data_IF_372466714975
#
_entry.id   IF_372466714975
#
_cell.length_a   1.000
_cell.length_b   1.000
_cell.length_c   1.000
_cell.angle_alpha   90.00
_cell.angle_beta   90.00
_cell.angle_gamma   90.00
#
_symmetry.space_group_name_H-M   'P 1'
#
loop_
_entity.id
_entity.type
_entity.pdbx_description
1 polymer ?
#
# COMPACT_ATOMS: atom_id res chain seq x y z
N UNK A 1 11.15 -2.24 -3.86
CA UNK A 1 10.84 -3.08 -2.85
C UNK A 1 11.08 -1.61 -1.84
N UNK A 2 10.12 -2.15 -0.50
CA UNK A 2 9.67 -1.34 0.15
C UNK A 2 10.65 -1.21 1.88
N UNK A 3 11.81 -0.80 2.73
CA UNK A 3 12.88 -1.20 3.91
C UNK A 3 12.11 -0.66 4.80
N UNK A 4 12.19 -1.00 5.88
CA UNK A 4 11.77 -0.14 6.83
C UNK A 4 13.36 -0.11 7.60
N UNK A 5 13.31 1.11 7.77
CA UNK A 5 14.74 1.89 8.26
C UNK A 5 14.37 1.90 9.48
N UNK A 6 15.21 1.92 10.61
CA UNK A 6 15.86 2.66 11.76
C UNK A 6 15.46 4.29 11.54
N UNK A 7 15.35 5.13 12.72
CA UNK A 7 15.29 6.47 12.41
C UNK A 7 17.08 7.23 12.52
N UNK A 8 17.86 6.83 13.64
CA UNK A 8 18.90 6.99 13.40
C UNK A 8 19.96 6.95 12.32
N UNK A 9 19.46 5.97 10.83
CA UNK A 9 19.50 5.51 9.81
C UNK A 9 19.30 6.74 8.96
N UNK A 10 17.91 6.59 9.10
CA UNK A 10 17.66 7.73 8.27
C UNK A 10 17.77 8.82 8.31
N UNK A 11 18.35 9.30 9.25
CA UNK A 11 19.24 11.08 9.92
C UNK A 11 20.05 10.98 9.21
N UNK A 12 21.07 9.65 9.27
CA UNK A 12 22.20 9.94 8.31
C UNK A 12 21.99 9.93 7.13
N UNK A 13 20.57 9.54 6.45
CA UNK A 13 20.32 9.60 5.23
C UNK A 13 20.75 11.12 5.08
N UNK A 14 19.29 11.77 5.68
CA UNK A 14 19.41 13.23 5.56
C UNK A 14 21.21 14.27 5.64
N UNK A 15 21.57 13.83 6.29
CA UNK A 15 22.99 14.47 6.15
C UNK A 15 24.07 14.08 5.14
N UNK A 16 24.06 13.05 4.31
CA UNK A 16 24.59 12.51 3.05
C UNK A 16 24.79 13.76 1.85
N UNK A 17 26.14 13.74 1.37
CA UNK A 17 26.60 14.63 0.51
C UNK A 17 25.81 15.58 -0.37
N UNK A 18 24.52 15.30 -0.91
CA UNK A 18 23.71 16.16 -1.84
C UNK A 18 23.33 17.56 -1.50
N UNK A 19 23.16 17.51 -0.21
CA UNK A 19 22.69 18.90 0.48
C UNK A 19 24.04 19.85 0.96
N UNK A 20 24.79 19.32 0.92
CA UNK A 20 26.10 20.42 1.15
C UNK A 20 26.50 20.95 -0.54
N UNK A 21 26.43 20.08 -1.48
CA UNK A 21 26.92 20.74 -2.63
C UNK A 21 25.64 21.54 -3.16
N UNK A 22 23.96 21.91 -2.60
CA UNK A 22 22.68 22.89 -2.61
C UNK A 22 23.17 23.80 -2.26
N UNK A 23 23.74 24.20 -0.81
CA UNK A 23 23.31 24.87 -0.04
C UNK A 23 24.69 24.99 0.86
N UNK A 24 25.61 26.10 0.63
CA UNK A 24 27.30 25.79 1.12
C UNK A 24 27.50 25.37 2.73
N UNK A 25 28.84 24.90 3.02
CA UNK A 25 28.94 24.30 3.95
C UNK A 25 28.36 24.47 5.31
N UNK A 26 27.95 23.20 5.65
CA UNK A 26 28.02 22.77 7.14
C UNK A 26 26.25 22.68 7.55
N UNK A 27 25.47 22.06 6.94
CA UNK A 27 24.27 21.86 7.20
C UNK A 27 24.23 20.75 7.75
N UNK A 28 24.13 20.32 9.40
CA UNK A 28 23.74 19.07 10.17
C UNK A 28 22.39 18.44 9.81
N UNK A 29 22.48 17.51 10.07
CA UNK A 29 20.90 16.72 9.94
C UNK A 29 19.68 17.90 11.45
N UNK A 30 20.50 18.40 12.30
CA UNK A 30 19.96 19.57 13.23
C UNK A 30 19.47 20.40 12.37
N UNK A 31 20.02 21.19 11.23
CA UNK A 31 19.69 22.40 10.56
C UNK A 31 18.63 22.00 9.53
N UNK A 32 18.97 20.28 8.75
CA UNK A 32 17.40 20.15 8.15
C UNK A 32 16.46 20.23 8.39
N UNK A 33 16.74 19.35 9.63
CA UNK A 33 15.18 19.13 10.81
C UNK A 33 14.43 20.67 11.06
N UNK A 34 15.37 21.38 11.06
CA UNK A 34 14.87 23.13 11.67
C UNK A 34 14.35 23.46 9.93
N UNK A 35 14.84 23.76 8.98
CA UNK A 35 14.28 23.98 7.61
C UNK A 35 12.77 23.23 7.73
N UNK A 36 12.57 21.91 7.63
CA UNK A 36 11.87 21.80 7.15
C UNK A 36 10.40 21.77 8.24
N UNK A 37 10.94 22.00 9.27
CA UNK A 37 9.66 22.29 10.63
C UNK A 37 9.08 23.30 10.38
N UNK A 38 10.30 24.91 9.58
CA UNK A 38 9.55 25.91 9.24
C UNK A 38 8.97 26.27 8.39
N UNK A 39 8.94 24.86 7.33
CA UNK A 39 7.56 25.16 6.05
C UNK A 39 6.09 24.85 6.67
N UNK A 40 5.56 25.69 5.55
CA UNK A 40 4.42 25.97 5.78
C UNK A 40 3.02 24.83 5.92
N UNK A 41 3.26 23.49 5.33
CA UNK A 41 2.61 22.24 5.26
C UNK A 41 3.13 21.68 6.24
N UNK A 42 3.99 21.69 6.95
CA UNK A 42 4.57 20.57 8.00
C UNK A 42 3.96 20.32 9.44
N UNK A 43 3.20 21.18 9.51
CA UNK A 43 2.12 21.19 10.76
C UNK A 43 0.79 19.90 10.23
N UNK A 44 0.64 20.61 9.10
CA UNK A 44 -0.56 19.82 8.37
C UNK A 44 -0.31 18.11 7.92
N UNK A 45 1.42 17.76 7.69
CA UNK A 45 1.98 16.66 7.29
C UNK A 45 2.39 15.68 8.37
N UNK A 46 2.39 16.98 9.63
CA UNK A 46 2.74 16.00 10.60
C UNK A 46 1.35 15.41 11.08
N UNK A 47 0.23 16.15 11.62
CA UNK A 47 -0.89 15.40 11.77
C UNK A 47 -0.93 14.69 11.12
N UNK A 48 -0.90 14.79 9.95
CA UNK A 48 -1.06 13.40 8.98
C UNK A 48 -0.81 12.36 9.49
N UNK A 49 0.35 12.52 9.85
CA UNK A 49 1.34 11.47 9.92
C UNK A 49 1.44 11.04 11.23
N UNK A 50 0.72 11.36 12.23
CA UNK A 50 0.59 11.30 13.87
C UNK A 50 -0.65 10.29 13.53
N UNK A 51 -1.77 10.47 12.29
CA UNK A 51 -2.90 9.84 12.35
C UNK A 51 -2.93 8.63 11.52
N UNK A 52 -1.80 8.24 10.84
CA UNK A 52 -2.02 7.52 9.47
C UNK A 52 -0.72 6.69 9.46
N UNK A 53 0.35 7.35 10.15
CA UNK A 53 1.70 6.74 9.75
C UNK A 53 1.88 7.49 8.66
N UNK A 54 3.41 6.77 8.35
CA UNK A 54 4.14 7.31 7.03
C UNK A 54 3.40 6.48 5.61
N UNK A 55 2.65 6.92 4.68
CA UNK A 55 1.85 6.37 3.65
C UNK A 55 3.05 6.36 2.41
N UNK A 56 3.56 7.33 2.36
CA UNK A 56 4.85 6.96 1.37
C UNK A 56 6.10 6.66 1.65
N UNK A 57 6.80 5.80 1.12
CA UNK A 57 8.07 5.95 1.63
C UNK A 57 9.11 6.93 1.24
N UNK A 58 9.99 7.00 2.14
CA UNK A 58 11.23 7.66 1.19
C UNK A 58 12.12 7.55 0.40
N UNK A 59 12.33 8.01 -0.52
CA UNK A 59 12.79 7.27 -1.82
C UNK A 59 14.62 7.79 -1.34
N UNK A 60 15.37 6.41 -1.19
CA UNK A 60 16.82 6.17 -1.55
C UNK A 60 17.41 5.70 -3.01
N UNK A 61 18.33 6.47 -3.10
CA UNK A 61 19.82 5.97 -3.96
C UNK A 61 20.96 5.15 -3.38
N UNK A 62 21.02 3.84 -3.74
CA UNK A 62 22.19 2.91 -3.85
C UNK A 62 23.07 3.18 -4.48
N UNK A 63 24.28 3.73 -4.56
CA UNK A 63 24.99 4.30 -5.59
C UNK A 63 25.57 3.00 -5.84
N UNK A 64 26.54 2.53 -7.05
CA UNK A 64 27.50 1.27 -7.06
C UNK A 64 28.46 0.78 -6.08
N UNK A 65 28.98 2.34 -5.45
CA UNK A 65 29.75 1.75 -4.23
C UNK A 65 29.23 1.24 -2.78
N UNK A 66 27.73 1.54 -2.83
CA UNK A 66 26.42 1.16 -1.98
C UNK A 66 26.88 2.04 -0.92
N UNK A 67 26.85 3.27 -1.34
CA UNK A 67 26.59 4.14 -0.37
C UNK A 67 25.20 4.83 -1.00
N UNK A 68 24.61 5.23 0.37
CA UNK A 68 22.76 5.59 0.32
C UNK A 68 23.36 6.94 0.39
N UNK A 69 21.88 7.51 -0.31
CA UNK A 69 21.37 8.92 0.04
C UNK A 69 19.91 8.75 0.33
N UNK A 70 19.37 9.97 0.77
CA UNK A 70 18.04 10.14 0.64
C UNK A 70 17.65 11.34 -0.43
N UNK A 71 17.11 11.09 -1.48
CA UNK A 71 16.19 11.62 -2.75
C UNK A 71 15.14 12.31 -2.23
N UNK A 72 13.95 11.71 -1.67
CA UNK A 72 12.94 12.50 -1.22
C UNK A 72 12.52 11.80 0.18
N UNK A 73 11.45 12.75 0.45
CA UNK A 73 11.07 12.30 1.84
C UNK A 73 11.38 13.01 3.49
N UNK A 74 12.20 13.83 3.08
CA UNK A 74 12.82 14.81 4.18
C UNK A 74 11.98 15.52 5.42
N UNK A 75 10.92 15.79 4.60
CA UNK A 75 9.80 16.14 5.75
C UNK A 75 9.27 15.37 6.27
N UNK A 76 9.04 13.97 5.65
CA UNK A 76 8.20 12.21 6.59
C UNK A 76 9.17 12.38 7.48
N UNK A 77 10.44 12.04 7.37
CA UNK A 77 11.20 11.67 8.33
C UNK A 77 11.64 12.81 9.75
N UNK A 78 11.56 14.18 8.92
CA UNK A 78 11.67 14.82 10.22
C UNK A 78 10.26 15.26 11.24
N UNK A 79 9.14 14.52 10.79
CA UNK A 79 7.94 14.62 11.14
C UNK A 79 7.66 13.23 12.09
N UNK A 80 8.95 12.09 11.76
CA UNK A 80 8.37 10.77 12.21
C UNK A 80 9.05 11.02 13.48
N UNK A 81 10.16 12.07 13.23
CA UNK A 81 11.34 12.20 14.66
C UNK A 81 10.72 13.12 15.60
N UNK A 82 9.65 14.01 14.79
CA UNK A 82 8.89 15.01 16.08
C UNK A 82 7.60 13.69 16.77
N UNK A 83 7.25 12.98 16.15
CA UNK A 83 6.12 12.15 17.15
C UNK A 83 6.81 10.76 17.50
N UNK A 84 7.98 10.47 17.49
CA UNK A 84 8.59 9.77 18.40
C UNK A 84 8.79 8.21 17.82
N UNK A 85 8.88 8.15 16.12
CA UNK A 85 8.92 7.25 15.46
C UNK A 85 10.12 6.52 15.67
N UNK A 86 10.13 4.96 15.90
CA UNK A 86 11.70 4.33 15.66
C UNK A 86 11.72 3.99 14.31
N UNK A 87 11.14 3.55 13.42
CA UNK A 87 11.20 3.26 12.31
C UNK A 87 10.21 4.13 11.31
N UNK A 88 11.19 4.06 10.03
CA UNK A 88 10.59 4.75 8.34
C UNK A 88 10.65 3.76 7.57
N UNK A 89 9.58 3.54 6.76
CA UNK A 89 9.76 2.79 5.56
C UNK A 89 10.60 3.52 4.52
N UNK A 90 11.39 3.03 3.36
CA UNK A 90 11.93 3.29 2.39
C UNK A 90 12.09 2.62 1.77
N UNK A 91 12.66 3.34 0.26
CA UNK A 91 12.25 2.51 -1.19
C UNK A 91 13.48 3.29 -2.07
N UNK A 92 14.14 2.07 -2.58
CA UNK A 92 15.17 2.52 -3.93
C UNK A 92 14.53 2.26 -5.69
N UNK A 93 12.96 1.72 -5.29
CA UNK A 93 12.42 2.18 -6.86
C UNK A 93 11.76 3.09 -7.04
N UNK A 94 12.11 4.05 -7.62
CA UNK A 94 12.03 5.06 -8.38
C UNK A 94 10.72 5.15 -8.84
N UNK A 95 10.14 4.66 -9.50
CA UNK A 95 9.03 3.78 -10.08
C UNK A 95 7.84 4.01 -9.15
N UNK A 96 8.00 2.85 -8.39
CA UNK A 96 6.81 2.93 -7.32
C UNK A 96 6.92 3.85 -6.46
N UNK A 97 7.99 4.39 -6.37
CA UNK A 97 7.97 6.09 -5.54
C UNK A 97 6.97 6.93 -6.49
N UNK A 98 7.27 7.19 -7.70
CA UNK A 98 5.74 7.96 -8.50
C UNK A 98 5.10 7.61 -8.42
N UNK A 99 4.53 6.57 -8.44
CA UNK A 99 3.69 5.73 -8.57
C UNK A 99 3.11 5.97 -7.17
N UNK A 100 3.39 5.82 -6.06
CA UNK A 100 2.88 6.07 -5.06
C UNK A 100 2.40 7.48 -4.59
N UNK A 101 3.12 8.36 -5.03
CA UNK A 101 3.26 10.12 -5.22
C UNK A 101 1.57 10.44 -6.11
N UNK A 102 1.73 9.57 -6.92
CA UNK A 102 0.08 10.17 -8.07
C UNK A 102 -0.36 9.12 -7.30
N UNK A 103 -0.70 8.39 -6.95
CA UNK A 103 -1.73 7.49 -6.04
C UNK A 103 -1.73 8.47 -4.74
N UNK A 104 -2.10 9.33 -4.46
CA UNK A 104 -2.57 10.44 -3.42
C UNK A 104 -3.98 9.52 -3.02
N UNK A 105 -4.35 8.42 -3.89
CA UNK A 105 -5.88 8.37 -3.35
C UNK A 105 -5.52 6.68 -2.18
N UNK A 106 -4.38 6.31 -2.84
CA UNK A 106 -4.34 5.12 -1.93
C UNK A 106 -3.49 5.47 -0.86
N UNK A 107 -4.06 5.64 -0.12
CA UNK A 107 -3.81 6.60 1.36
C UNK A 107 -3.55 5.72 2.24
N UNK A 108 -2.74 4.67 2.49
CA UNK A 108 -2.84 3.30 3.44
C UNK A 108 -1.91 4.35 4.86
N UNK A 109 -2.87 4.08 5.32
CA UNK A 109 -2.25 4.40 7.40
C UNK A 109 -2.33 2.89 7.68
N UNK A 110 -1.40 3.10 8.38
CA UNK A 110 -1.25 2.17 9.87
C UNK A 110 -2.35 1.15 9.93
N UNK A 111 -3.78 1.68 9.65
CA UNK A 111 -5.12 1.07 10.20
C UNK A 111 -6.36 1.64 9.11
N UNK A 112 -5.93 1.61 7.81
CA UNK A 112 -7.76 2.57 6.84
C UNK A 112 -6.65 2.88 5.64
N UNK A 113 -7.98 2.32 4.90
CA UNK A 113 -7.76 3.24 3.56
C UNK A 113 -8.66 4.29 3.51
N UNK A 114 -8.11 5.14 2.26
CA UNK A 114 -8.80 6.70 2.06
C UNK A 114 -10.27 5.92 1.21
N UNK A 115 -10.94 6.75 1.05
CA UNK A 115 -12.44 6.27 0.39
C UNK A 115 -12.38 6.24 -0.84
N UNK A 116 -11.04 7.41 -1.31
CA UNK A 116 -10.60 7.52 -3.26
C UNK A 116 -10.08 5.77 -3.48
N UNK A 117 -9.63 5.06 -2.41
CA UNK A 117 -8.89 3.64 -2.35
C UNK A 117 -9.96 2.76 -3.15
N UNK A 118 -11.13 2.59 -2.75
CA UNK A 118 -12.11 1.59 -2.86
C UNK A 118 -12.39 1.91 -4.15
N UNK A 119 -12.48 2.44 -5.41
CA UNK A 119 -13.43 2.59 -6.33
C UNK A 119 -11.94 1.71 -7.39
N UNK A 120 -10.58 2.11 -7.73
CA UNK A 120 -9.78 1.56 -7.77
C UNK A 120 -9.52 0.16 -8.02
N UNK A 121 -9.71 -0.16 -5.87
CA UNK A 121 -9.89 -1.79 -5.49
C UNK A 121 -11.32 -2.40 -5.68
N UNK A 122 -12.14 -2.07 -6.05
CA UNK A 122 -13.66 -2.56 -6.85
C UNK A 122 -13.19 -3.07 -8.32
N UNK A 123 -12.54 -2.26 -9.16
CA UNK A 123 -12.57 -2.47 -10.60
C UNK A 123 -11.37 -3.02 -10.91
N UNK A 124 -9.82 -2.05 -11.27
CA UNK A 124 -8.96 -2.46 -11.68
C UNK A 124 -8.41 -3.14 -10.71
N UNK A 125 -8.00 -2.74 -9.48
CA UNK A 125 -7.06 -3.60 -8.72
C UNK A 125 -7.53 -4.34 -7.72
N UNK A 126 -8.62 -5.16 -7.68
CA UNK A 126 -9.44 -6.10 -7.45
C UNK A 126 -8.68 -7.50 -7.72
N UNK A 127 -8.34 -7.38 -8.25
CA UNK A 127 -6.96 -8.84 -8.62
C UNK A 127 -6.04 -8.46 -7.64
N UNK A 128 -5.03 -7.79 -7.80
CA UNK A 128 -4.32 -7.76 -6.71
C UNK A 128 -4.27 -7.96 -5.26
N UNK A 129 -5.53 -6.98 -4.95
CA UNK A 129 -6.42 -6.91 -4.04
C UNK A 129 -6.76 -8.54 -3.42
N UNK A 130 -7.78 -9.16 -4.23
CA UNK A 130 -7.73 -10.47 -3.88
C UNK A 130 -6.17 -11.21 -3.56
N UNK A 131 -5.75 -11.40 -4.47
CA UNK A 131 -4.16 -11.83 -4.54
C UNK A 131 -3.53 -11.56 -2.47
N UNK A 132 -3.45 -10.21 -2.45
CA UNK A 132 -3.35 -10.06 -1.50
C UNK A 132 -4.31 -10.22 -0.02
N UNK A 133 -5.19 -10.61 -0.21
CA UNK A 133 -6.06 -11.12 0.82
C UNK A 133 -6.10 -12.45 1.10
N UNK A 134 -5.92 -13.17 0.03
CA UNK A 134 -5.68 -14.75 -0.44
C UNK A 134 -4.08 -14.95 0.81
N UNK A 135 -3.26 -14.12 0.22
CA UNK A 135 -1.67 -14.38 1.12
C UNK A 135 -1.93 -14.31 2.51
N UNK A 136 -2.58 -13.25 2.58
CA UNK A 136 -2.67 -12.97 4.07
C UNK A 136 -3.97 -14.04 4.90
N UNK A 137 -4.88 -14.59 4.20
CA UNK A 137 -5.76 -15.50 5.17
C UNK A 137 -5.54 -16.90 4.55
N UNK A 138 -5.04 -16.93 3.68
CA UNK A 138 -5.32 -18.39 3.41
C UNK A 138 -6.82 -18.86 2.69
N UNK A 139 -7.56 -17.47 2.35
CA UNK A 139 -8.47 -17.72 1.82
C UNK A 139 -9.11 -18.31 0.65
N UNK A 140 -9.55 -19.58 -0.58
CA UNK A 140 -9.21 -19.60 -1.81
C UNK A 140 -9.84 -18.41 -2.43
N UNK A 141 -9.22 -17.91 -3.79
CA UNK A 141 -9.42 -17.10 -4.78
C UNK A 141 -10.48 -17.15 -5.78
N UNK A 142 -11.65 -16.69 -5.70
CA UNK A 142 -12.63 -16.94 -6.55
C UNK A 142 -12.84 -15.92 -7.73
N UNK A 143 -12.79 -16.42 -9.07
CA UNK A 143 -12.80 -15.67 -9.91
C UNK A 143 -14.68 -15.61 -10.34
N UNK A 144 -15.13 -14.33 -10.52
CA UNK A 144 -16.16 -13.87 -10.87
C UNK A 144 -16.40 -13.53 -12.31
N UNK A 145 -16.82 -13.98 -13.07
CA UNK A 145 -16.89 -13.92 -14.44
C UNK A 145 -18.40 -14.47 -15.40
N UNK A 146 -18.24 -14.26 -16.63
CA UNK A 146 -19.54 -15.01 -17.43
C UNK A 146 -18.96 -16.27 -17.86
N UNK A 147 -19.58 -17.12 -18.00
CA UNK A 147 -19.10 -18.64 -18.04
C UNK A 147 -18.66 -18.95 -19.63
N UNK A 148 -18.53 -18.09 -20.46
CA UNK A 148 -17.63 -18.44 -21.47
C UNK A 148 -16.41 -16.88 -22.11
N UNK A 149 -16.17 -16.34 -20.90
CA UNK A 149 -15.46 -15.25 -21.07
C UNK A 149 -14.35 -15.10 -19.79
N UNK A 150 -13.71 -13.85 -20.06
CA UNK A 150 -12.24 -13.69 -18.48
C UNK A 150 -13.15 -13.08 -17.70
N UNK A 151 -12.59 -13.31 -16.56
CA UNK A 151 -13.12 -12.65 -15.07
C UNK A 151 -13.68 -11.16 -15.11
N UNK A 152 -14.40 -10.68 -14.83
CA UNK A 152 -14.75 -9.43 -14.63
C UNK A 152 -14.16 -8.56 -12.91
N UNK A 153 -13.97 -10.02 -12.22
CA UNK A 153 -14.01 -9.32 -10.92
C UNK A 153 -12.94 -10.69 -10.13
N UNK A 154 -12.64 -10.23 -8.80
CA UNK A 154 -11.57 -11.18 -8.19
C UNK A 154 -12.44 -10.80 -6.65
N UNK A 155 -12.15 -12.25 -5.91
CA UNK A 155 -12.64 -12.33 -4.60
C UNK A 155 -11.69 -13.04 -3.88
N UNK A 156 -11.87 -13.25 -2.30
CA UNK A 156 -11.86 -14.65 -1.81
C UNK A 156 -12.99 -15.02 -1.04
N UNK A 157 -13.16 -16.69 -1.01
CA UNK A 157 -14.23 -17.48 -0.41
C UNK A 157 -13.45 -17.27 1.57
N UNK A 158 -14.23 -16.52 2.45
CA UNK A 158 -14.28 -16.50 3.69
C UNK A 158 -15.09 -18.13 4.09
N UNK A 159 -14.53 -18.44 5.33
CA UNK A 159 -14.86 -19.38 5.89
C UNK A 159 -16.60 -19.39 6.25
N UNK A 160 -16.80 -19.11 6.23
CA UNK A 160 -18.25 -18.86 6.47
C UNK A 160 -19.39 -19.59 4.73
N UNK A 161 -18.78 -19.39 3.74
CA UNK A 161 -18.75 -19.26 2.48
C UNK A 161 -19.32 -18.25 1.61
N UNK A 162 -19.38 -16.59 2.07
CA UNK A 162 -19.46 -15.78 1.58
C UNK A 162 -17.98 -15.45 0.67
N UNK A 163 -18.24 -14.55 0.07
CA UNK A 163 -16.83 -13.69 -1.03
C UNK A 163 -16.79 -12.58 -0.36
N UNK A 164 -15.28 -12.45 -0.49
CA UNK A 164 -14.77 -11.32 0.87
C UNK A 164 -14.23 -10.40 -1.13
N UNK A 165 -14.68 -8.83 -0.93
CA UNK A 165 -13.56 -7.98 -1.60
C UNK A 165 -12.86 -6.54 -0.34
N UNK A 166 -13.20 -5.76 -1.21
CA UNK A 166 -12.54 -4.20 -0.10
C UNK A 166 -14.16 -3.73 0.52
N UNK A 167 -15.52 -4.27 -0.30
CA UNK A 167 -16.63 -3.73 0.72
C UNK A 167 -17.13 -4.84 1.65
N UNK A 168 -16.38 -6.13 1.87
CA UNK A 168 -16.33 -6.66 2.97
C UNK A 168 -17.09 -8.00 2.77
N UNK A 169 -18.02 -8.71 3.21
CA UNK A 169 -18.70 -10.37 3.04
C UNK A 169 -19.80 -10.04 2.24
N UNK A 170 -20.27 -10.82 1.30
CA UNK A 170 -21.03 -10.71 0.46
C UNK A 170 -21.60 -12.22 0.09
N UNK A 171 -23.13 -12.16 0.06
CA UNK A 171 -23.55 -13.39 -0.54
C UNK A 171 -23.51 -13.75 -2.17
N UNK A 172 -23.15 -14.64 -2.58
CA UNK A 172 -22.21 -15.48 -3.69
C UNK A 172 -23.56 -14.76 -4.67
N UNK A 173 -25.13 -14.72 -4.70
CA UNK A 173 -26.33 -14.44 -4.75
C UNK A 173 -26.33 -12.78 -5.28
N UNK A 174 -25.79 -12.07 -4.52
CA UNK A 174 -25.56 -10.68 -4.82
C UNK A 174 -24.45 -10.05 -5.34
N UNK A 175 -23.36 -10.81 -5.33
CA UNK A 175 -22.40 -10.60 -6.27
C UNK A 175 -22.71 -11.15 -7.51
N UNK A 176 -23.66 -12.21 -7.73
CA UNK A 176 -24.29 -12.32 -9.32
C UNK A 176 -25.04 -11.67 -9.71
N UNK A 177 -25.87 -10.96 -9.07
CA UNK A 177 -26.90 -9.85 -9.57
C UNK A 177 -25.98 -8.74 -9.33
N UNK A 178 -25.04 -7.93 -8.97
CA UNK A 178 -23.89 -6.98 -9.43
C UNK A 178 -23.43 -7.41 -10.43
N UNK A 179 -22.76 -8.40 -10.80
CA UNK A 179 -22.19 -8.64 -12.25
C UNK A 179 -23.24 -9.10 -13.30
N UNK A 180 -24.18 -9.26 -12.87
CA UNK A 180 -25.19 -9.71 -14.16
C UNK A 180 -25.13 -8.88 -15.51
N UNK A 181 -24.98 -7.88 -15.25
CA UNK A 181 -25.29 -6.29 -16.01
C UNK A 181 -24.04 -6.64 -17.06
N UNK A 182 -22.61 -7.35 -16.80
CA UNK A 182 -21.50 -6.89 -16.94
C UNK A 182 -20.97 -8.50 -17.83
N UNK A 183 -21.50 -9.50 -17.59
CA UNK A 183 -21.61 -11.03 -18.14
C UNK A 183 -21.88 -11.41 -19.18
N UNK A 184 -22.65 -10.60 -19.62
CA UNK A 184 -23.55 -10.78 -20.86
C UNK A 184 -24.19 -12.02 -21.41
N UNK A 185 -24.15 -12.65 -20.12
CA UNK A 185 -24.52 -14.42 -19.72
C UNK A 185 -24.77 -14.56 -18.23
N UNK A 186 -25.05 -15.75 -17.50
CA UNK A 186 -25.06 -16.24 -16.21
C UNK A 186 -23.55 -15.86 -15.73
N UNK A 187 -23.20 -15.40 -14.61
CA UNK A 187 -22.25 -15.13 -13.94
C UNK A 187 -21.84 -16.52 -13.31
N UNK A 188 -20.58 -17.01 -12.73
CA UNK A 188 -20.25 -18.20 -12.65
C UNK A 188 -18.79 -17.40 -11.35
N UNK A 189 -19.07 -18.50 -10.21
CA UNK A 189 -17.60 -18.71 -9.68
C UNK A 189 -17.02 -19.65 -9.62
N UNK A 190 -16.17 -19.44 -9.93
CA UNK A 190 -14.92 -20.37 -10.19
C UNK A 190 -13.27 -20.22 -9.33
N UNK A 191 -12.92 -21.31 -8.55
CA UNK A 191 -11.75 -21.50 -7.94
C UNK A 191 -10.58 -20.64 -9.44
N UNK A 192 -9.93 -19.78 -8.64
CA UNK A 192 -8.70 -19.55 -9.34
C UNK A 192 -7.37 -19.30 -8.65
N UNK A 193 -6.00 -19.80 -9.56
CA UNK A 193 -4.74 -20.14 -8.68
C UNK A 193 -4.37 -18.54 -8.69
N UNK A 194 -3.84 -18.62 -7.49
CA UNK A 194 -2.83 -17.65 -7.67
C UNK A 194 -1.86 -17.11 -8.74
N UNK A 195 -1.16 -18.12 -9.07
CA UNK A 195 -0.27 -17.73 -10.51
C UNK A 195 -1.12 -16.92 -11.49
N UNK A 196 -1.95 -17.79 -11.88
CA UNK A 196 -2.44 -17.27 -13.07
C UNK A 196 -3.51 -16.05 -12.88
N UNK A 197 -3.95 -15.45 -11.38
CA UNK A 197 -4.71 -14.58 -11.39
C UNK A 197 -3.54 -13.33 -11.10
N UNK A 198 -2.15 -13.23 -10.70
CA UNK A 198 -1.13 -12.64 -10.65
C UNK A 198 -0.66 -12.29 -12.08
N UNK A 199 -0.36 -13.38 -13.36
CA UNK A 199 0.06 -13.53 -14.43
C UNK A 199 -1.05 -12.12 -15.23
N UNK A 200 -2.08 -12.43 -15.02
CA UNK A 200 -3.22 -11.61 -15.47
C UNK A 200 -2.92 -9.84 -14.87
N UNK A 201 -2.37 -9.59 -13.38
CA UNK A 201 -2.36 -8.96 -13.19
C UNK A 201 -1.57 -7.88 -13.76
N UNK A 202 -0.68 -8.27 -13.45
CA UNK A 202 0.41 -7.72 -13.92
C UNK A 202 1.02 -7.94 -15.62
N UNK A 203 0.24 -8.37 -16.57
CA UNK A 203 0.69 -8.46 -17.89
C UNK A 203 -1.10 -7.93 -18.32
N UNK A 204 -1.90 -7.95 -18.10
CA UNK A 204 -3.04 -7.43 -18.99
C UNK A 204 -3.39 -5.77 -18.19
N UNK A 205 -3.05 -5.87 -16.70
CA UNK A 205 -3.86 -4.32 -16.45
C UNK A 205 -2.52 -3.50 -15.79
N UNK A 206 -1.46 -3.66 -16.05
CA UNK A 206 -0.40 -2.79 -15.68
C UNK A 206 -0.04 -2.76 -14.19
N UNK A 207 -0.36 -3.94 -13.26
CA UNK A 207 -0.16 -3.23 -12.00
C UNK A 207 -0.78 -2.25 -11.50
N UNK A 208 -2.16 -1.57 -11.53
CA UNK A 208 -2.82 -0.31 -11.40
C UNK A 208 -2.51 -0.12 -9.82
N UNK A 209 -2.10 -1.03 -8.97
CA UNK A 209 -1.88 -0.85 -7.75
C UNK A 209 -0.15 -2.00 -7.59
N UNK A 210 0.85 -1.19 -6.82
CA UNK A 210 2.02 -2.03 -6.60
C UNK A 210 1.83 -3.25 -6.42
N UNK A 211 1.77 -4.57 -6.51
CA UNK A 211 1.92 -6.10 -5.74
C UNK A 211 2.62 -5.54 -4.51
N UNK A 212 3.43 -4.90 -4.70
CA UNK A 212 4.50 -4.70 -3.40
C UNK A 212 3.42 -3.98 -1.91
N UNK A 213 2.51 -3.46 -2.32
CA UNK A 213 1.37 -2.59 -1.71
C UNK A 213 0.66 -3.80 -1.01
N UNK A 214 0.26 -4.32 -1.85
CA UNK A 214 -0.98 -5.50 -1.22
C UNK A 214 -1.10 -6.18 -0.33
N UNK A 215 0.14 -6.21 0.15
CA UNK A 215 0.06 -6.53 2.09
C UNK A 215 -0.58 -5.75 3.19
N UNK A 216 0.02 -4.99 2.26
CA UNK A 216 -0.62 -3.21 3.51
C UNK A 216 -2.38 -2.98 3.33
N UNK A 217 -2.50 -2.91 1.80
CA UNK A 217 -3.93 -3.22 1.52
C UNK A 217 -5.05 -4.19 1.96
N UNK A 218 -4.25 -5.30 1.95
CA UNK A 218 -5.08 -6.57 2.32
C UNK A 218 -5.13 -6.41 3.56
N UNK A 219 -4.14 -6.23 4.45
CA UNK A 219 -4.41 -5.71 6.18
C UNK A 219 -5.68 -4.87 6.06
N UNK A 220 -5.71 -3.32 5.98
CA UNK A 220 -6.39 -2.06 6.26
C UNK A 220 -7.48 -3.15 5.69
N UNK A 221 -8.25 -3.57 4.55
CA UNK A 221 -9.18 -4.38 3.96
C UNK A 221 -10.07 -4.89 5.33
N UNK A 222 -8.82 -6.19 5.95
CA UNK A 222 -9.47 -6.73 7.23
C UNK A 222 -9.84 -6.35 8.31
N UNK A 223 -9.10 -5.62 8.64
CA UNK A 223 -9.06 -4.26 10.14
C UNK A 223 -10.41 -3.16 9.64
N UNK A 224 -11.08 -3.25 8.65
CA UNK A 224 -12.24 -1.97 8.07
C UNK A 224 -12.88 -2.91 8.54
N UNK A 225 -13.00 -4.22 7.87
CA UNK A 225 -14.21 -5.04 8.79
C UNK A 225 -14.35 -6.06 9.69
N UNK A 226 -13.55 -5.79 10.68
CA UNK A 226 -13.36 -6.23 11.82
C UNK A 226 -12.98 -7.90 11.27
N UNK A 227 -12.12 -7.84 11.08
CA UNK A 227 -11.74 -9.50 10.45
C UNK A 227 -10.13 -9.73 10.79
N UNK A 228 -9.43 -8.67 11.24
CA UNK A 228 -7.46 -8.85 11.48
C UNK A 228 -7.65 -9.49 12.38
N UNK A 229 -6.90 -10.61 13.14
CA UNK A 229 -6.35 -10.98 13.93
C UNK A 229 -5.72 -9.84 15.07
N UNK A 230 -6.13 -9.95 16.20
CA UNK A 230 -5.19 -9.00 17.11
C UNK A 230 -3.77 -9.81 17.56
N UNK A 231 -3.33 -9.21 17.39
CA UNK A 231 -1.69 -9.71 17.80
C UNK A 231 -1.68 -9.88 19.07
N UNK A 232 -1.96 -9.15 19.97
CA UNK A 232 -2.25 -9.54 21.24
C UNK A 232 -2.81 -10.78 21.91
N UNK A 233 -4.03 -11.08 20.98
CA UNK A 233 -4.83 -11.69 21.60
C UNK A 233 -4.32 -13.68 21.38
N UNK A 234 -2.91 -13.85 20.17
CA UNK A 234 -2.69 -14.80 20.21
C UNK A 234 -1.21 -15.28 20.64
N UNK A 235 -1.10 -14.23 21.67
CA UNK A 235 0.19 -14.27 22.49
C UNK A 235 -0.38 -15.12 23.80
N UNK A 236 -1.38 -14.65 23.84
CA UNK A 236 -1.59 -15.36 25.49
C UNK A 236 -1.68 -16.96 25.62
#
# INVERSE_FOLDING_TARGET
MIEILPIAEALDLMSSEAFLHSWGDGSTVRDSLAVKRTEADYPQLREHIRRHGIRTPALIEVTDSGYRRLLEGHHRIAAAVDLGFETVPVTTDERLYRHIEEMRWLVLSHDDLADDALEPLKAEAAAGLAVGLHDATGWPLIEVGPSEGHGLHYMVRHPSGQLMDVDGLHEARHVAVDFDWYADSSVTFAEARRDEVLARYREELDEPVPMALMPAVATAVLRRHGMARNPRQDAA
#
